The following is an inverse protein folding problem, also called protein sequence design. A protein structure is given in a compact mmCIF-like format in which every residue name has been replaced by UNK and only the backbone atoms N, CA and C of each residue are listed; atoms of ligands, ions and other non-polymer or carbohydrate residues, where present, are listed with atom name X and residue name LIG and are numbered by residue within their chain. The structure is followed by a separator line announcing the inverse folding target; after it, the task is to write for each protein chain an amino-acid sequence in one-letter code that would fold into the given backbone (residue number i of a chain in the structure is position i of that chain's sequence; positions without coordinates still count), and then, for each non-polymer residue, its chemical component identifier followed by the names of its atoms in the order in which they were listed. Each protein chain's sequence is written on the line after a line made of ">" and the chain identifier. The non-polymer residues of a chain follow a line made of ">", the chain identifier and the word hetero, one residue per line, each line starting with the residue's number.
data_IF_113543763456
#
_entry.id   IF_113543763456
#
_cell.length_a   1.000
_cell.length_b   1.000
_cell.length_c   1.000
_cell.angle_alpha   90.00
_cell.angle_beta   90.00
_cell.angle_gamma   90.00
#
_symmetry.space_group_name_H-M   'P 1'
#
loop_
_entity.id
_entity.type
_entity.pdbx_description
1 polymer ?
#
# COMPACT_ATOMS: atom_id res chain seq x y z
N UNK A 1 0.92 9.93 4.06
CA UNK A 1 2.47 10.15 4.14
C UNK A 1 2.75 10.90 5.21
N UNK A 2 3.32 9.98 6.06
CA UNK A 2 3.81 11.09 7.46
C UNK A 2 4.82 11.86 7.19
N UNK A 3 5.05 12.49 6.56
CA UNK A 3 6.06 13.68 6.22
C UNK A 3 5.69 14.30 5.00
N UNK A 4 5.80 15.40 4.94
CA UNK A 4 5.36 16.63 3.74
C UNK A 4 6.16 16.35 2.61
N UNK A 5 5.58 16.72 1.92
CA UNK A 5 5.83 16.27 0.27
C UNK A 5 5.32 18.18 -0.66
N UNK A 6 6.32 18.59 -0.96
CA UNK A 6 6.22 19.82 -1.83
C UNK A 6 5.73 19.76 -2.65
N UNK A 7 3.94 20.21 -3.28
CA UNK A 7 3.76 20.20 -4.30
C UNK A 7 4.44 20.91 -5.37
N UNK A 8 4.39 20.07 -6.68
CA UNK A 8 5.14 20.62 -8.17
C UNK A 8 6.32 19.90 -8.21
N UNK A 9 7.31 20.32 -8.66
CA UNK A 9 8.45 19.70 -9.07
C UNK A 9 8.58 18.42 -8.25
N UNK A 10 9.00 18.26 -6.58
CA UNK A 10 9.29 17.32 -5.93
C UNK A 10 8.16 16.41 -5.86
N UNK A 11 6.61 16.55 -6.22
CA UNK A 11 5.95 15.84 -6.47
C UNK A 11 5.77 14.83 -7.81
N UNK A 12 5.90 15.68 -8.39
CA UNK A 12 6.16 15.19 -9.61
C UNK A 12 7.40 14.33 -10.24
N UNK A 13 8.31 14.42 -9.38
CA UNK A 13 9.90 13.49 -9.59
C UNK A 13 9.77 12.26 -8.16
N UNK A 14 9.11 12.04 -7.40
CA UNK A 14 8.58 11.11 -6.37
C UNK A 14 7.69 10.49 -7.26
N UNK A 15 6.53 10.98 -7.91
CA UNK A 15 5.85 10.23 -8.65
C UNK A 15 6.41 9.88 -9.96
N UNK A 16 7.30 9.83 -10.41
CA UNK A 16 8.37 9.74 -11.71
C UNK A 16 9.15 8.38 -10.97
N UNK A 17 9.75 8.70 -9.84
CA UNK A 17 10.30 8.13 -9.39
C UNK A 17 9.88 6.30 -8.99
N UNK A 18 8.74 6.59 -8.18
CA UNK A 18 7.71 5.17 -7.69
C UNK A 18 7.21 4.64 -9.12
N UNK A 19 6.69 5.29 -9.86
CA UNK A 19 6.80 4.93 -11.54
C UNK A 19 7.95 3.61 -11.56
N UNK A 20 9.28 4.00 -12.08
CA UNK A 20 10.10 3.36 -11.95
C UNK A 20 10.33 1.90 -11.32
N UNK A 21 10.58 2.48 -10.27
CA UNK A 21 10.69 1.65 -8.92
C UNK A 21 9.10 0.03 -8.93
N UNK A 22 8.12 0.90 -9.41
CA UNK A 22 7.49 -0.62 -9.27
C UNK A 22 7.46 -0.90 -10.81
N UNK A 23 8.14 -0.84 -11.53
CA UNK A 23 8.89 -1.87 -13.20
C UNK A 23 9.85 -2.18 -12.57
N UNK A 24 10.60 -1.60 -11.83
CA UNK A 24 12.27 -2.06 -11.86
C UNK A 24 12.36 -3.29 -10.79
N UNK A 25 11.60 -3.03 -9.78
CA UNK A 25 11.57 -3.85 -8.72
C UNK A 25 10.01 -5.17 -8.49
N UNK A 26 9.48 -5.60 -9.67
CA UNK A 26 8.50 -5.99 -9.51
C UNK A 26 9.10 -7.64 -9.42
N UNK A 27 8.03 -8.13 -8.46
CA UNK A 27 8.63 -9.53 -7.82
C UNK A 27 9.29 -9.51 -6.96
N UNK A 28 10.08 -8.40 -6.21
CA UNK A 28 10.97 -8.39 -5.90
C UNK A 28 10.70 -7.78 -3.67
N UNK A 29 9.15 -7.76 -3.49
CA UNK A 29 8.25 -7.49 -2.55
C UNK A 29 8.70 -6.05 -2.10
N UNK A 30 9.07 -5.22 -2.68
CA UNK A 30 9.62 -4.03 -2.59
C UNK A 30 8.22 -3.02 -2.70
N UNK A 31 7.46 -3.29 -3.35
CA UNK A 31 5.81 -2.80 -3.61
C UNK A 31 5.00 -2.27 -2.36
N UNK A 32 5.48 -2.82 -1.37
CA UNK A 32 4.59 -2.79 -0.23
C UNK A 32 5.18 -1.54 0.70
N UNK A 33 6.19 -1.49 0.63
CA UNK A 33 6.71 -0.28 1.59
C UNK A 33 6.96 0.97 0.98
N UNK A 34 6.75 1.26 -0.36
CA UNK A 34 6.72 2.36 -1.10
C UNK A 34 4.71 2.89 -0.72
N UNK A 35 4.06 1.53 -1.07
CA UNK A 35 2.51 2.23 -0.57
C UNK A 35 2.44 2.53 0.73
N UNK A 36 3.15 1.74 1.54
CA UNK A 36 3.00 2.32 2.97
C UNK A 36 3.50 3.29 3.58
N UNK A 37 4.42 3.56 3.38
CA UNK A 37 5.48 4.99 3.42
C UNK A 37 4.54 6.17 2.98
N UNK A 38 4.21 6.27 1.25
CA UNK A 38 3.82 7.37 0.57
C UNK A 38 1.92 7.58 0.86
N UNK A 39 1.62 6.76 1.08
CA UNK A 39 -0.21 6.86 1.60
C UNK A 39 -0.47 6.39 0.74
N UNK A 40 -0.30 5.46 -0.15
CA UNK A 40 -0.84 5.43 -1.34
C UNK A 40 -2.16 4.70 -1.66
N UNK A 41 -3.15 4.51 -2.10
CA UNK A 41 -4.16 3.94 -1.73
C UNK A 41 -4.40 2.89 -2.99
N UNK A 42 -4.66 1.45 -2.63
CA UNK A 42 -4.81 0.31 -3.98
C UNK A 42 -6.06 0.12 -4.77
N UNK A 43 -6.03 -0.09 -5.44
CA UNK A 43 -7.73 -0.68 -5.74
C UNK A 43 -7.26 -1.78 -6.76
N UNK A 44 -7.94 -2.70 -6.21
CA UNK A 44 -7.48 -4.22 -6.99
C UNK A 44 -8.84 -3.83 -8.07
N UNK A 45 -8.33 -4.35 -9.29
CA UNK A 45 -9.06 -3.77 -10.69
C UNK A 45 -9.39 -5.39 -11.37
N UNK A 46 -10.67 -5.64 -11.85
CA UNK A 46 -10.55 -6.59 -13.00
C UNK A 46 -10.71 -6.40 -14.27
N UNK A 47 -9.98 -6.51 -14.80
CA UNK A 47 -10.17 -5.98 -16.61
C UNK A 47 -10.44 -6.69 -17.58
N UNK A 48 -11.90 -7.08 -18.19
CA UNK A 48 -12.23 -7.60 -18.93
C UNK A 48 -12.89 -7.11 -20.20
N UNK A 49 -12.74 -7.48 -21.51
CA UNK A 49 -13.27 -6.74 -22.36
C UNK A 49 -13.35 -5.19 -22.41
N UNK A 50 -12.04 -4.79 -22.66
CA UNK A 50 -12.03 -3.14 -22.11
C UNK A 50 -12.84 -2.58 -20.86
N UNK A 51 -13.59 -3.07 -20.31
CA UNK A 51 -14.50 -3.14 -18.82
C UNK A 51 -13.38 -3.05 -17.44
N UNK A 52 -13.25 -2.19 -16.84
CA UNK A 52 -12.25 -2.06 -15.70
C UNK A 52 -13.03 -1.44 -14.69
N UNK A 53 -13.60 -2.81 -13.79
CA UNK A 53 -14.30 -3.17 -12.85
C UNK A 53 -12.99 -3.24 -11.44
N UNK A 54 -13.53 -2.48 -10.67
CA UNK A 54 -12.57 -2.28 -8.85
C UNK A 54 -13.66 -3.08 -8.03
N UNK A 55 -12.79 -4.05 -8.11
CA UNK A 55 -13.66 -5.17 -7.06
C UNK A 55 -13.21 -5.24 -5.37
N UNK A 56 -11.81 -4.02 -4.94
CA UNK A 56 -11.60 -4.19 -3.51
C UNK A 56 -10.29 -2.87 -3.63
N UNK A 57 -10.75 -2.31 -2.72
CA UNK A 57 -10.17 -1.13 -2.19
C UNK A 57 -9.15 -1.34 -0.46
N UNK A 58 -8.08 -0.61 -0.39
CA UNK A 58 -7.43 -0.66 1.07
C UNK A 58 -6.82 0.33 0.69
N UNK A 59 -7.32 1.56 1.49
CA UNK A 59 -7.39 2.97 2.16
C UNK A 59 -6.06 3.26 2.68
N UNK A 60 -5.59 4.38 2.77
CA UNK A 60 -4.31 4.77 3.67
C UNK A 60 -4.56 4.41 4.63
N UNK A 61 -5.06 4.79 5.83
CA UNK A 61 -5.14 4.43 6.86
C UNK A 61 -5.97 2.91 7.41
N UNK A 62 -5.78 2.39 6.67
CA UNK A 62 -6.89 0.66 6.80
C UNK A 62 -6.24 -0.21 7.68
N UNK A 63 -6.74 -0.66 8.55
CA UNK A 63 -6.51 -1.59 9.55
C UNK A 63 -6.08 -2.87 8.99
N UNK A 64 -6.32 -3.33 8.16
CA UNK A 64 -5.74 -4.13 7.19
C UNK A 64 -4.53 -4.29 6.51
N UNK A 65 -3.92 -3.34 6.45
CA UNK A 65 -2.13 -3.38 5.91
C UNK A 65 -1.29 -3.63 7.47
N UNK A 66 -1.75 -3.47 8.45
CA UNK A 66 -0.65 -4.86 9.60
C UNK A 66 -1.47 -5.46 9.60
N UNK A 67 -0.26 -6.66 9.14
CA UNK A 67 -0.77 -8.02 9.43
C UNK A 67 -0.70 -8.55 10.62
N UNK A 68 -1.67 -9.61 11.20
CA UNK A 68 -2.24 -9.47 12.47
C UNK A 68 -0.71 -10.00 13.11
N UNK A 69 -0.96 -10.33 14.39
CA UNK A 69 0.30 -11.06 15.79
C UNK A 69 0.02 -12.65 15.55
N UNK A 70 0.71 -13.35 15.15
CA UNK A 70 0.87 -14.83 15.70
C UNK A 70 -0.42 -15.24 16.46
N UNK A 71 -1.49 -16.18 16.57
CA UNK A 71 -2.30 -16.77 17.41
C UNK A 71 -1.59 -16.55 18.80
N UNK A 72 -0.75 -17.33 18.64
CA UNK A 72 -0.35 -17.68 19.93
C UNK A 72 0.41 -16.64 21.12
N UNK A 73 0.57 -15.54 20.55
CA UNK A 73 0.77 -14.45 21.36
C UNK A 73 -0.04 -13.84 21.56
N UNK A 74 -1.36 -13.90 21.11
CA UNK A 74 -2.56 -13.20 21.20
C UNK A 74 -3.37 -14.22 22.40
N UNK A 75 -3.43 -15.48 22.20
CA UNK A 75 -3.83 -16.49 23.34
C UNK A 75 -2.50 -16.08 24.78
N UNK A 76 -1.59 -16.20 24.68
CA UNK A 76 -0.90 -15.42 25.69
C UNK A 76 -0.93 -14.29 26.49
N UNK A 77 -2.19 -13.40 26.00
CA UNK A 77 -2.93 -12.17 26.33
C UNK A 77 -2.08 -10.93 25.77
N UNK A 78 -1.35 -10.80 24.56
CA UNK A 78 -1.48 -9.39 23.72
C UNK A 78 -2.53 -9.09 23.02
N UNK A 79 -2.70 -7.83 22.65
CA UNK A 79 -3.85 -7.23 22.33
C UNK A 79 -3.88 -7.63 20.81
N UNK A 80 -4.79 -8.11 20.09
CA UNK A 80 -4.37 -8.20 18.53
C UNK A 80 -4.64 -6.87 17.75
N UNK A 81 -4.03 -6.54 16.76
CA UNK A 81 -4.14 -5.29 16.03
C UNK A 81 -5.67 -4.97 15.72
N UNK A 82 -5.93 -3.81 15.34
CA UNK A 82 -7.73 -3.47 14.96
C UNK A 82 -7.03 -4.12 13.25
N UNK A 83 -8.67 -4.37 12.93
CA UNK A 83 -9.10 -4.80 12.17
C UNK A 83 -10.09 -3.68 11.31
#
# INVERSE_FOLDING_TARGET
>A
PDFTVTPGEQENFIHCILHMRRVLTLHEGLRWFDIKRYGIEIYRRTVHNNNIVVTDQLLEDDNRRAIQLPQEIINAGLEANPR
#
